data_IF_420253573112
#
_entry.id   IF_420253573112
#
_cell.length_a   1.000
_cell.length_b   1.000
_cell.length_c   1.000
_cell.angle_alpha   90.00
_cell.angle_beta   90.00
_cell.angle_gamma   90.00
#
_symmetry.space_group_name_H-M   'P 1'
#
loop_
_entity.id
_entity.type
_entity.pdbx_description
1 polymer ?
#
# COMPACT_ATOMS: atom_id res chain seq x y z
N UNK A 1 0.48 -25.48 23.47
CA UNK A 1 1.06 -25.46 22.14
C UNK A 1 1.02 -24.58 21.35
N UNK A 2 2.14 -24.54 20.49
CA UNK A 2 2.84 -23.14 19.89
C UNK A 2 2.11 -23.49 18.89
N UNK A 3 1.11 -21.84 18.24
CA UNK A 3 0.40 -21.89 17.81
C UNK A 3 1.10 -21.42 16.07
N UNK A 4 2.12 -22.27 15.33
CA UNK A 4 2.90 -22.15 14.11
C UNK A 4 1.69 -22.01 12.83
N UNK A 5 1.81 -20.54 13.33
CA UNK A 5 1.40 -19.86 11.64
C UNK A 5 1.79 -20.75 10.17
N UNK A 6 0.85 -21.20 9.41
CA UNK A 6 1.39 -22.06 7.84
C UNK A 6 2.78 -20.74 7.93
N UNK A 7 3.17 -21.42 7.18
CA UNK A 7 4.95 -20.76 6.61
C UNK A 7 4.13 -19.75 5.80
N UNK A 8 3.43 -20.40 5.13
CA UNK A 8 2.96 -18.95 3.48
C UNK A 8 2.57 -17.60 4.39
N UNK A 9 1.75 -17.76 5.17
CA UNK A 9 0.88 -16.41 6.34
C UNK A 9 2.22 -15.69 6.76
N UNK A 10 3.03 -16.95 7.11
CA UNK A 10 4.27 -16.02 7.86
C UNK A 10 5.20 -15.23 7.10
N UNK A 11 5.06 -15.53 5.70
CA UNK A 11 6.26 -15.08 4.69
C UNK A 11 5.60 -14.12 4.33
N UNK A 12 4.12 -14.17 3.62
CA UNK A 12 3.53 -12.93 3.46
C UNK A 12 3.18 -12.18 4.29
N UNK A 13 2.91 -11.59 5.22
CA UNK A 13 2.34 -10.62 6.36
C UNK A 13 3.53 -10.57 7.06
N UNK A 14 4.34 -11.07 6.95
CA UNK A 14 5.41 -10.49 8.03
C UNK A 14 6.97 -9.99 6.71
N UNK A 15 6.60 -10.05 5.70
CA UNK A 15 7.78 -9.96 4.21
C UNK A 15 7.72 -8.84 3.43
N UNK A 16 6.35 -10.15 2.54
CA UNK A 16 5.43 -9.78 1.37
C UNK A 16 5.41 -8.11 1.40
N UNK A 17 3.88 -8.37 2.11
CA UNK A 17 3.48 -6.85 2.86
C UNK A 17 3.61 -6.30 3.11
N UNK A 18 4.45 -6.11 4.27
CA UNK A 18 5.63 -5.07 4.78
C UNK A 18 6.49 -4.50 3.42
N UNK A 19 6.94 -5.17 3.17
CA UNK A 19 8.25 -4.92 1.94
C UNK A 19 7.19 -4.00 0.47
N UNK A 20 6.36 -4.39 0.42
CA UNK A 20 5.44 -4.23 -0.77
C UNK A 20 4.67 -2.32 -0.16
N UNK A 21 4.79 -2.36 0.99
CA UNK A 21 3.91 -0.88 1.79
C UNK A 21 5.42 0.11 1.91
N UNK A 22 6.54 -0.59 2.08
CA UNK A 22 7.77 -0.28 1.84
C UNK A 22 8.52 0.85 0.75
N UNK A 23 7.77 -0.16 -0.17
CA UNK A 23 8.29 0.10 -1.99
C UNK A 23 7.18 1.22 -1.98
N UNK A 24 5.72 1.27 -1.45
CA UNK A 24 4.82 2.10 -1.77
C UNK A 24 4.82 3.94 -1.35
N UNK A 25 5.73 3.51 0.06
CA UNK A 25 6.18 4.32 0.73
C UNK A 25 7.49 5.40 0.07
N UNK A 26 8.43 4.40 -0.98
CA UNK A 26 9.29 5.12 -1.59
C UNK A 26 8.89 6.41 -2.53
N UNK A 27 7.95 5.16 -3.22
CA UNK A 27 7.07 5.83 -4.30
C UNK A 27 6.53 7.25 -3.96
N UNK A 28 5.87 6.74 -2.86
CA UNK A 28 5.12 8.36 -2.54
C UNK A 28 6.14 9.82 -1.67
N UNK A 29 7.23 9.14 -1.25
CA UNK A 29 8.29 10.45 -0.69
C UNK A 29 9.34 10.76 -1.75
N UNK A 30 9.83 9.78 -2.67
CA UNK A 30 10.87 10.44 -4.06
C UNK A 30 10.78 10.60 -4.95
N UNK A 31 9.50 9.68 -5.70
CA UNK A 31 8.99 9.65 -6.97
C UNK A 31 7.66 10.44 -7.25
N UNK A 32 7.20 10.93 -6.15
CA UNK A 32 6.39 11.68 -6.04
C UNK A 32 5.20 11.97 -7.39
N UNK A 33 6.31 12.56 -8.83
CA UNK A 33 5.36 12.99 -10.11
C UNK A 33 5.39 11.53 -10.88
N UNK A 34 6.02 10.46 -10.44
CA UNK A 34 5.93 9.14 -11.14
C UNK A 34 4.58 8.66 -10.39
N UNK A 35 4.78 8.32 -9.00
CA UNK A 35 3.38 8.07 -8.27
C UNK A 35 2.31 8.63 -8.76
N UNK A 36 1.93 10.38 -9.27
CA UNK A 36 0.85 10.58 -9.23
C UNK A 36 0.66 10.40 -10.81
N UNK A 37 1.97 10.26 -11.49
CA UNK A 37 0.86 9.41 -13.35
C UNK A 37 0.64 8.68 -13.57
N UNK A 38 1.36 7.28 -12.45
CA UNK A 38 0.73 6.14 -12.87
C UNK A 38 -0.42 5.98 -12.06
N UNK A 39 -0.78 6.76 -11.20
CA UNK A 39 -2.27 6.51 -10.07
C UNK A 39 -3.18 6.82 -11.29
N UNK A 40 -2.84 7.60 -12.08
CA UNK A 40 -3.91 7.99 -13.33
C UNK A 40 -3.80 7.95 -14.99
N UNK A 41 -2.63 7.22 -15.10
CA UNK A 41 -2.19 6.71 -16.52
C UNK A 41 -3.22 5.84 -17.30
N UNK A 42 -4.23 4.65 -16.01
CA UNK A 42 -5.48 4.03 -16.87
C UNK A 42 -6.23 4.86 -17.58
N UNK A 43 -6.81 5.97 -16.94
CA UNK A 43 -7.56 7.00 -17.24
C UNK A 43 -7.84 8.17 -17.85
N UNK A 44 -6.52 8.82 -17.91
CA UNK A 44 -6.07 10.10 -18.96
C UNK A 44 -4.70 10.24 -19.33
N UNK A 45 -5.68 10.50 -20.81
CA UNK A 45 -4.33 10.61 -21.52
C UNK A 45 -3.68 12.28 -21.38
N UNK A 46 -3.75 13.58 -20.99
CA UNK A 46 -3.62 14.14 -20.62
C UNK A 46 -3.01 14.80 -19.82
N UNK A 47 -2.69 13.56 -18.61
CA UNK A 47 -1.90 14.28 -17.46
C UNK A 47 -0.65 14.18 -17.85
N UNK A 48 0.42 15.45 -17.57
CA UNK A 48 1.62 15.53 -18.06
C UNK A 48 2.49 15.46 -16.54
N UNK A 49 3.97 15.06 -16.96
CA UNK A 49 4.84 14.69 -15.81
C UNK A 49 5.29 16.32 -15.80
N UNK A 50 4.27 17.00 -14.43
CA UNK A 50 4.42 18.35 -14.22
C UNK A 50 5.09 17.93 -12.49
N UNK A 51 5.45 19.53 -12.04
CA UNK A 51 6.23 19.45 -11.17
C UNK A 51 4.59 19.54 -9.62
N UNK A 52 5.05 18.68 -8.85
CA UNK A 52 4.43 18.62 -7.79
C UNK A 52 4.09 19.63 -6.48
N UNK A 53 3.31 20.35 -6.74
CA UNK A 53 2.83 21.65 -5.91
C UNK A 53 3.07 21.13 -4.73
N UNK A 54 3.42 22.32 -3.93
CA UNK A 54 4.13 22.11 -2.42
C UNK A 54 2.46 21.23 -1.34
N UNK A 55 1.91 21.24 -1.85
CA UNK A 55 0.20 21.03 -0.54
C UNK A 55 0.42 19.38 -0.97
N UNK A 56 0.19 19.46 -2.34
CA UNK A 56 0.23 17.88 -2.77
C UNK A 56 1.89 16.75 -2.38
N UNK A 57 2.59 18.01 -2.59
CA UNK A 57 4.00 16.84 -1.95
C UNK A 57 3.90 17.10 -0.56
N UNK A 58 3.55 17.82 0.19
CA UNK A 58 2.94 17.59 1.92
C UNK A 58 2.13 16.30 1.98
N UNK A 59 1.01 16.45 1.28
CA UNK A 59 0.26 15.34 1.16
C UNK A 59 0.97 13.54 1.22
N UNK A 60 1.60 13.45 -0.15
CA UNK A 60 2.58 12.65 -0.36
C UNK A 60 3.48 11.86 0.86
N UNK A 61 4.03 12.78 0.97
CA UNK A 61 5.23 12.65 2.60
C UNK A 61 4.14 12.26 3.49
N UNK A 62 2.92 12.57 4.09
CA UNK A 62 2.26 12.42 5.09
C UNK A 62 1.74 10.96 4.49
N UNK A 63 1.21 10.57 3.17
CA UNK A 63 0.86 9.54 2.96
C UNK A 63 2.47 8.43 3.03
N UNK A 64 3.50 8.77 2.43
CA UNK A 64 4.55 7.63 2.44
C UNK A 64 5.06 7.23 4.29
N UNK A 65 4.87 8.41 4.94
CA UNK A 65 4.81 8.03 6.52
C UNK A 65 3.76 7.04 7.08
N UNK A 66 2.27 7.15 6.64
CA UNK A 66 1.88 6.44 7.26
C UNK A 66 1.50 4.98 6.67
N UNK A 67 2.16 4.68 5.19
CA UNK A 67 2.83 3.78 4.33
C UNK A 67 3.80 3.16 5.02
N UNK A 68 4.78 3.74 5.67
CA UNK A 68 6.18 3.48 6.55
C UNK A 68 5.38 2.46 8.07
N UNK A 69 4.99 3.73 8.31
CA UNK A 69 3.87 3.06 9.83
C UNK A 69 3.32 2.08 9.58
N UNK A 70 2.40 1.59 8.61
CA UNK A 70 2.23 -0.15 8.60
C UNK A 70 2.91 -0.99 8.12
N UNK A 71 4.06 -0.77 7.14
CA UNK A 71 4.52 -1.70 6.96
C UNK A 71 5.76 -1.87 8.57
N UNK A 72 5.95 -0.76 9.03
CA UNK A 72 6.84 -1.39 10.52
C UNK A 72 5.72 -1.61 11.74
N UNK A 73 4.24 -1.69 11.68
CA UNK A 73 3.45 -1.94 12.65
C UNK A 73 3.31 -2.93 12.35
N UNK A 74 3.02 -3.79 11.26
CA UNK A 74 2.31 -5.11 10.59
C UNK A 74 3.91 -5.70 11.16
N UNK A 75 4.73 -5.66 10.76
CA UNK A 75 6.17 -6.81 10.64
C UNK A 75 6.57 -6.60 11.93
N UNK A 76 6.44 -5.94 12.86
CA UNK A 76 7.22 -5.65 14.52
C UNK A 76 6.33 -6.48 15.74
N UNK A 77 5.31 -5.93 15.39
CA UNK A 77 3.80 -6.69 16.41
C UNK A 77 3.58 -7.90 15.75
N UNK A 78 3.13 -8.11 14.19
CA UNK A 78 3.60 -9.74 14.48
C UNK A 78 4.80 -10.76 14.50
N UNK A 79 5.70 -10.34 14.30
CA UNK A 79 7.10 -10.59 14.70
C UNK A 79 7.49 -10.96 16.17
N UNK A 80 6.68 -9.64 16.86
CA UNK A 80 6.95 -10.14 18.53
C UNK A 80 5.99 -10.56 19.42
N UNK A 81 4.83 -11.29 18.48
CA UNK A 81 3.80 -12.36 19.25
C UNK A 81 3.67 -13.58 18.30
N UNK A 82 2.86 -14.44 18.95
CA UNK A 82 2.76 -15.71 18.57
C UNK A 82 0.98 -15.91 19.10
N UNK A 83 0.72 -14.92 19.83
CA UNK A 83 -0.74 -14.71 19.42
C UNK A 83 -1.89 -15.12 18.36
N UNK A 84 -2.56 -15.18 17.86
CA UNK A 84 -3.35 -15.76 16.86
C UNK A 84 -4.58 -14.61 17.04
N UNK A 85 -4.91 -13.95 18.20
CA UNK A 85 -5.92 -13.06 18.50
C UNK A 85 -5.30 -11.52 17.91
N UNK A 86 -3.70 -11.35 18.69
CA UNK A 86 -3.00 -9.89 18.26
C UNK A 86 -3.08 -9.96 16.65
N UNK A 87 -2.64 -11.10 15.91
CA UNK A 87 -2.86 -11.72 14.75
C UNK A 87 -4.23 -10.89 13.69
N UNK A 88 -5.14 -11.78 14.00
CA UNK A 88 -6.61 -11.33 13.76
C UNK A 88 -6.68 -10.00 13.62
N UNK A 89 -6.13 -9.30 14.96
CA UNK A 89 -6.99 -7.90 15.31
C UNK A 89 -5.79 -7.17 14.09
N UNK A 90 -4.88 -7.47 14.11
CA UNK A 90 -3.94 -6.39 13.75
C UNK A 90 -4.42 -6.58 11.76
N UNK A 91 -4.04 -7.76 11.27
CA UNK A 91 -5.01 -7.87 10.08
C UNK A 91 -5.90 -7.43 9.64
N UNK A 92 -6.86 -7.38 10.76
CA UNK A 92 -8.19 -7.19 10.02
C UNK A 92 -8.29 -5.48 9.94
N UNK A 93 -7.45 -4.91 11.03
CA UNK A 93 -7.25 -3.43 10.84
C UNK A 93 -6.80 -3.37 9.33
N UNK A 94 -5.34 -3.71 9.02
CA UNK A 94 -4.89 -3.73 7.83
C UNK A 94 -5.91 -3.63 6.10
N UNK A 95 -6.58 -4.68 6.65
CA UNK A 95 -7.97 -5.21 5.69
C UNK A 95 -8.88 -4.09 5.54
N UNK A 96 -9.26 -3.67 6.65
CA UNK A 96 -10.18 -2.02 6.33
C UNK A 96 -9.28 -1.17 5.43
N UNK A 97 -7.84 -0.54 5.99
CA UNK A 97 -7.40 0.18 5.10
C UNK A 97 -6.96 -0.13 3.72
N UNK A 98 -6.88 -1.64 3.04
CA UNK A 98 -6.82 -1.79 1.74
C UNK A 98 -8.08 -1.55 1.18
N UNK A 99 -9.42 -2.15 1.64
CA UNK A 99 -10.46 -1.87 1.08
C UNK A 99 -10.70 -0.17 1.24
N UNK A 100 -10.19 0.83 2.46
CA UNK A 100 -10.25 2.33 1.85
C UNK A 100 -9.26 2.45 1.00
N UNK A 101 -8.26 2.23 1.03
CA UNK A 101 -7.45 2.03 -0.43
C UNK A 101 -8.30 2.28 -1.80
N UNK A 102 -8.30 0.82 -2.00
CA UNK A 102 -9.46 0.50 -3.12
C UNK A 102 -10.23 1.50 -3.61
N UNK A 103 -10.98 1.82 -2.33
CA UNK A 103 -11.93 3.00 -2.66
C UNK A 103 -11.65 3.90 -3.08
N UNK A 104 -11.05 4.74 -2.61
CA UNK A 104 -10.15 6.02 -2.82
C UNK A 104 -9.57 5.84 -4.81
N UNK A 105 -9.00 5.03 -4.89
CA UNK A 105 -9.33 4.43 -7.22
C UNK A 105 -10.25 4.34 -7.37
N UNK A 106 -11.79 3.83 -6.80
CA UNK A 106 -13.03 3.97 -7.63
C UNK A 106 -13.47 4.83 -8.27
N UNK A 107 -13.02 6.15 -8.92
CA UNK A 107 -12.92 7.40 -9.77
C UNK A 107 -12.34 7.16 -10.79
N UNK A 108 -10.79 6.42 -10.73
CA UNK A 108 -10.24 6.07 -12.16
C UNK A 108 -11.35 4.83 -12.86
N UNK A 109 -12.39 4.41 -12.75
CA UNK A 109 -13.08 3.17 -13.30
C UNK A 109 -13.20 1.74 -12.40
N UNK A 110 -13.90 1.18 -12.98
CA UNK A 110 -13.54 -0.48 -12.41
C UNK A 110 -12.86 -0.86 -13.31
N UNK A 111 -11.90 -0.82 -14.46
CA UNK A 111 -10.98 -1.22 -15.27
C UNK A 111 -9.63 -1.55 -14.64
N UNK A 112 -9.26 -0.75 -13.73
CA UNK A 112 -8.14 -0.33 -12.95
C UNK A 112 -8.29 -1.28 -11.88
N UNK A 113 -9.09 -1.88 -11.23
CA UNK A 113 -9.46 -2.95 -10.56
C UNK A 113 -9.13 -4.55 -11.23
N UNK A 114 -9.58 -4.58 -12.16
CA UNK A 114 -9.68 -6.04 -13.44
C UNK A 114 -8.55 -5.90 -14.56
N UNK A 115 -8.38 -4.92 -14.68
CA UNK A 115 -7.60 -5.02 -16.25
C UNK A 115 -6.37 -5.61 -15.99
N UNK A 116 -6.11 -6.34 -15.30
CA UNK A 116 -4.82 -6.36 -14.48
C UNK A 116 -3.65 -6.60 -15.68
N UNK A 117 -3.77 -7.42 -16.59
CA UNK A 117 -2.39 -7.33 -18.23
C UNK A 117 -1.96 -5.67 -18.28
N UNK A 118 -2.61 -4.57 -17.77
CA UNK A 118 -2.54 -3.00 -18.17
C UNK A 118 -1.97 -2.27 -16.49
N UNK A 119 -1.80 -3.17 -15.64
CA UNK A 119 -1.23 -3.00 -14.22
C UNK A 119 -0.02 -2.28 -14.18
N UNK A 120 0.06 -0.99 -14.02
CA UNK A 120 1.65 -0.96 -13.62
C UNK A 120 2.37 -0.59 -12.49
N UNK A 121 3.28 0.25 -11.67
CA UNK A 121 3.56 -0.15 -10.42
C UNK A 121 2.61 0.92 -9.22
N UNK A 122 1.76 1.37 -9.40
CA UNK A 122 1.05 1.97 -9.03
C UNK A 122 -0.87 2.10 -8.84
N UNK A 123 -0.94 1.03 -9.70
CA UNK A 123 -2.27 0.82 -10.60
C UNK A 123 -2.48 -0.16 -11.25
#
# INVERSE_FOLDING_TARGET
>A
MSNVFPLPYRLFFLYVEPISALAGAYYAAVHQNDYLFDLVTPTKSQFTRADVDTPTSMSLFQLANLYLLFALNEHIVLSSTSSLKTWRRLLSCLLIADFGHLATMSPAGPEIFWNVWRWNAMA
#
